data_IF_984824994841
#
_entry.id   IF_984824994841
#
_cell.length_a   1.000
_cell.length_b   1.000
_cell.length_c   1.000
_cell.angle_alpha   90.00
_cell.angle_beta   90.00
_cell.angle_gamma   90.00
#
_symmetry.space_group_name_H-M   'P 1'
#
loop_
_entity.id
_entity.type
_entity.pdbx_description
1 polymer ?
#
# COMPACT_ATOMS: atom_id res chain seq x y z
N UNK A 1 -17.04 -12.38 6.93
CA UNK A 1 -15.58 -11.58 7.08
C UNK A 1 -14.62 -11.77 7.53
N UNK A 2 -13.44 -11.42 7.58
CA UNK A 2 -12.49 -12.07 8.61
C UNK A 2 -12.60 -10.77 9.87
N UNK A 3 -11.85 -11.68 10.71
CA UNK A 3 -11.84 -10.40 12.46
C UNK A 3 -10.67 -9.49 12.27
N UNK A 4 -10.76 -8.33 12.94
CA UNK A 4 -9.84 -7.44 13.12
C UNK A 4 -8.50 -8.22 13.49
N UNK A 5 -6.81 -8.03 12.97
CA UNK A 5 -6.25 -8.45 14.03
C UNK A 5 -5.07 -7.13 14.11
N UNK A 6 -4.11 -7.47 15.12
CA UNK A 6 -2.61 -7.25 15.32
C UNK A 6 -2.34 -7.30 14.30
N UNK A 7 -1.35 -6.43 13.53
CA UNK A 7 -0.32 -7.07 12.11
C UNK A 7 0.75 -6.68 12.68
N UNK A 8 1.81 -7.29 11.59
CA UNK A 8 3.40 -7.26 11.78
C UNK A 8 3.75 -6.02 10.90
N UNK A 9 3.94 -4.97 10.49
CA UNK A 9 4.77 -4.18 9.72
C UNK A 9 6.30 -4.88 9.39
N UNK A 10 6.07 -5.52 8.10
CA UNK A 10 7.44 -5.91 8.11
C UNK A 10 8.13 -5.00 6.93
N UNK A 11 9.86 -4.78 7.13
CA UNK A 11 10.28 -4.42 6.07
C UNK A 11 10.31 -4.97 4.75
N UNK A 12 10.94 -4.46 3.55
CA UNK A 12 10.97 -4.89 2.20
C UNK A 12 11.36 -5.90 2.43
N UNK A 13 12.69 -6.19 2.68
CA UNK A 13 13.44 -7.43 2.39
C UNK A 13 12.87 -8.69 3.11
N UNK A 14 12.14 -8.33 4.76
CA UNK A 14 11.13 -9.64 5.14
C UNK A 14 9.96 -9.82 4.63
N UNK A 15 9.43 -8.53 3.48
CA UNK A 15 8.04 -9.26 2.59
C UNK A 15 8.52 -9.88 1.25
N UNK A 16 9.98 -9.92 0.90
CA UNK A 16 10.61 -10.04 -0.42
C UNK A 16 10.25 -11.67 0.24
N UNK A 17 11.54 -12.09 1.29
CA UNK A 17 11.74 -13.21 1.46
C UNK A 17 10.46 -14.07 1.64
N UNK A 18 9.44 -13.37 2.70
CA UNK A 18 8.02 -14.32 2.96
C UNK A 18 7.54 -14.73 1.43
N UNK A 19 7.38 -13.77 0.46
CA UNK A 19 6.58 -14.03 -1.09
C UNK A 19 7.66 -15.39 -1.80
N UNK A 20 9.01 -15.09 -1.75
CA UNK A 20 9.97 -16.02 -1.99
C UNK A 20 9.66 -17.72 -1.87
N UNK A 21 9.68 -17.54 -0.12
CA UNK A 21 9.58 -18.59 1.04
C UNK A 21 8.42 -19.58 0.13
N UNK A 22 6.79 -18.84 0.30
CA UNK A 22 5.83 -19.31 -0.04
C UNK A 22 4.78 -19.22 -1.92
N UNK A 23 5.87 -18.69 -2.62
CA UNK A 23 5.55 -18.96 -3.98
C UNK A 23 4.84 -17.87 -4.43
N UNK A 24 4.92 -16.75 -3.37
CA UNK A 24 3.22 -15.57 -3.87
C UNK A 24 3.61 -14.82 -5.00
N UNK A 25 3.01 -14.73 -5.65
CA UNK A 25 2.99 -13.85 -7.26
C UNK A 25 3.39 -12.03 -6.45
N UNK A 26 4.04 -11.55 -6.78
CA UNK A 26 4.06 -9.87 -6.98
C UNK A 26 3.91 -9.28 -7.88
N UNK A 27 3.52 -7.90 -8.35
CA UNK A 27 3.48 -6.87 -8.73
C UNK A 27 3.81 -5.45 -8.28
N UNK A 28 4.54 -5.25 -9.23
CA UNK A 28 5.22 -3.90 -9.12
C UNK A 28 4.77 -2.76 -9.99
N UNK A 29 4.78 -1.51 -9.20
CA UNK A 29 4.46 -0.23 -10.11
C UNK A 29 5.71 0.85 -9.79
N UNK A 30 6.58 1.46 -10.90
CA UNK A 30 7.79 2.24 -10.55
C UNK A 30 9.11 1.55 -10.58
N UNK A 31 10.08 1.87 -10.18
CA UNK A 31 10.24 2.66 -9.10
C UNK A 31 9.67 4.26 -9.99
N UNK A 32 8.85 5.34 -9.08
CA UNK A 32 8.85 6.63 -10.10
C UNK A 32 9.45 7.71 -8.46
N UNK A 33 9.40 8.74 -9.22
CA UNK A 33 9.96 10.01 -8.57
C UNK A 33 8.95 10.66 -7.93
N UNK A 34 8.56 10.81 -6.57
CA UNK A 34 7.43 11.58 -5.65
C UNK A 34 8.03 13.00 -5.05
N UNK A 35 7.02 13.24 -4.52
CA UNK A 35 6.97 14.74 -3.93
C UNK A 35 7.39 14.96 -2.21
N UNK A 36 8.00 15.50 -2.25
CA UNK A 36 8.69 15.50 -0.42
C UNK A 36 7.60 15.62 0.51
N UNK A 37 6.53 16.07 -0.04
CA UNK A 37 5.26 16.40 1.01
C UNK A 37 4.95 14.50 1.17
N UNK A 38 4.65 13.95 -0.20
CA UNK A 38 4.11 12.57 -0.46
C UNK A 38 5.34 11.71 0.57
N UNK A 39 6.90 11.77 0.57
CA UNK A 39 7.34 11.23 1.18
C UNK A 39 7.57 11.52 3.24
N UNK A 40 7.04 12.51 3.56
CA UNK A 40 7.45 12.69 4.85
C UNK A 40 5.86 12.28 5.24
N UNK A 41 4.20 12.54 4.07
CA UNK A 41 3.37 11.95 4.95
C UNK A 41 3.67 10.45 4.73
N UNK A 42 4.01 9.26 4.25
CA UNK A 42 4.83 7.92 4.18
C UNK A 42 5.48 7.94 5.65
N UNK A 43 6.13 8.48 5.88
CA UNK A 43 6.76 8.41 6.86
C UNK A 43 6.02 8.52 8.72
N UNK A 44 5.38 9.61 8.45
CA UNK A 44 4.19 9.71 9.52
C UNK A 44 3.24 8.43 9.64
N UNK A 45 2.60 8.05 8.57
CA UNK A 45 1.63 7.09 8.62
C UNK A 45 2.30 5.75 8.45
N UNK A 46 3.77 5.63 8.46
CA UNK A 46 4.44 4.01 8.49
C UNK A 46 4.65 4.42 10.61
N UNK A 47 4.61 5.36 11.00
CA UNK A 47 4.28 5.45 12.60
C UNK A 47 2.91 4.76 13.31
N UNK A 48 2.17 5.47 12.22
CA UNK A 48 0.58 5.39 12.59
C UNK A 48 0.59 3.75 12.54
N UNK A 49 0.75 3.24 11.31
CA UNK A 49 0.97 1.76 11.04
C UNK A 49 1.38 1.09 12.36
N UNK A 50 2.90 1.21 12.76
CA UNK A 50 3.66 0.59 14.16
C UNK A 50 2.72 1.19 15.28
N UNK A 51 2.26 2.38 15.51
CA UNK A 51 1.61 1.97 16.77
C UNK A 51 0.70 1.23 17.54
N UNK A 52 0.22 0.17 16.79
CA UNK A 52 -0.43 -0.95 17.13
C UNK A 52 -1.62 -0.37 16.97
N UNK A 53 -1.99 0.58 17.16
CA UNK A 53 -3.37 1.20 17.39
C UNK A 53 -4.54 0.92 16.07
N UNK A 54 -3.70 0.79 14.92
CA UNK A 54 -4.39 0.10 13.66
C UNK A 54 -4.63 -1.47 13.77
N UNK A 55 -5.92 -2.33 13.12
CA UNK A 55 -5.81 -3.32 13.57
C UNK A 55 -5.64 -3.72 11.71
N UNK A 56 -5.54 -4.71 11.64
CA UNK A 56 -5.92 -5.28 9.71
C UNK A 56 -6.84 -6.70 9.66
N UNK A 57 -7.31 -6.16 8.91
CA UNK A 57 -8.56 -6.82 8.06
C UNK A 57 -8.49 -7.52 6.68
N UNK A 58 -8.31 -8.26 6.07
CA UNK A 58 -8.06 -8.73 4.64
C UNK A 58 -9.32 -8.50 3.91
N UNK A 59 -10.27 -8.69 4.14
CA UNK A 59 -11.99 -8.71 3.55
C UNK A 59 -12.60 -8.15 4.47
N UNK A 60 -12.43 -6.57 4.33
CA UNK A 60 -13.91 -5.74 4.77
C UNK A 60 -14.94 -4.75 3.87
N UNK A 61 -16.20 -4.17 4.21
CA UNK A 61 -16.56 -3.48 2.99
C UNK A 61 -15.82 -1.86 3.33
N UNK A 62 -15.64 -0.96 2.09
CA UNK A 62 -15.59 0.23 2.76
C UNK A 62 -15.93 1.51 3.43
N UNK A 63 -17.63 1.04 3.63
CA UNK A 63 -18.21 1.84 4.42
C UNK A 63 -17.68 1.44 6.13
N UNK A 64 -16.70 -0.10 6.42
CA UNK A 64 -16.40 0.03 7.39
C UNK A 64 -15.18 0.92 7.90
N UNK A 65 -14.01 0.48 7.03
CA UNK A 65 -13.21 1.27 6.75
C UNK A 65 -13.39 2.92 6.50
N UNK A 66 -14.02 3.55 6.12
CA UNK A 66 -14.34 4.97 6.24
C UNK A 66 -14.98 5.52 7.57
N UNK A 67 -15.42 4.49 8.03
CA UNK A 67 -15.70 5.17 9.73
C UNK A 67 -14.36 4.88 10.66
N UNK A 68 -14.05 4.05 10.39
CA UNK A 68 -12.68 3.87 10.96
C UNK A 68 -11.58 5.10 10.39
N UNK A 69 -11.25 5.16 9.38
CA UNK A 69 -10.50 6.56 8.84
C UNK A 69 -11.19 8.14 9.40
N UNK A 70 -12.46 8.28 9.23
CA UNK A 70 -13.01 9.43 10.01
C UNK A 70 -12.57 9.31 11.22
N UNK A 71 -13.04 8.48 12.15
CA UNK A 71 -12.74 8.74 13.74
C UNK A 71 -11.18 8.45 13.85
N UNK A 72 -10.73 8.61 13.00
CA UNK A 72 -9.10 8.73 13.62
C UNK A 72 -8.06 7.63 15.00
N UNK A 73 -9.46 6.77 15.25
CA UNK A 73 -9.45 6.04 16.61
C UNK A 73 -9.23 4.56 15.67
N UNK A 74 -8.29 3.88 15.82
CA UNK A 74 -7.29 2.86 15.76
C UNK A 74 -8.26 1.82 15.39
N UNK A 75 -9.06 2.16 14.06
CA UNK A 75 -9.84 1.29 13.41
C UNK A 75 -8.87 0.21 12.95
N UNK A 76 -9.57 -1.07 11.86
CA UNK A 76 -9.65 -1.90 11.13
C UNK A 76 -8.94 -1.35 9.46
N UNK A 77 -7.60 -1.64 9.05
CA UNK A 77 -7.38 -1.82 7.73
C UNK A 77 -7.56 -2.78 6.82
N UNK A 78 -7.24 -3.10 5.30
CA UNK A 78 -6.74 -3.63 4.67
C UNK A 78 -5.74 -3.22 4.14
N UNK A 79 -5.07 -3.93 2.88
CA UNK A 79 -3.43 -3.75 2.73
C UNK A 79 -3.63 -2.16 1.54
N UNK A 80 -4.83 -2.08 0.80
CA UNK A 80 -5.37 -0.86 -0.32
C UNK A 80 -5.27 0.04 0.29
N UNK A 81 -6.35 0.21 1.42
CA UNK A 81 -6.47 0.96 2.72
C UNK A 81 -5.74 1.77 3.62
N UNK A 82 -4.69 0.70 3.75
CA UNK A 82 -2.80 1.24 4.41
C UNK A 82 -2.56 2.11 3.43
N UNK A 83 -2.63 1.55 1.97
CA UNK A 83 -1.45 2.60 1.50
C UNK A 83 -2.45 3.79 0.57
N UNK A 84 -3.44 3.79 0.35
CA UNK A 84 -4.63 4.62 -0.30
C UNK A 84 -4.52 6.14 0.64
N UNK A 85 -4.19 5.58 2.05
CA UNK A 85 -4.74 6.70 3.04
C UNK A 85 -3.51 7.63 3.02
N UNK A 86 -2.79 7.44 2.12
CA UNK A 86 -1.16 8.12 2.27
C UNK A 86 -1.73 9.49 1.48
N UNK A 87 -2.71 9.67 0.50
CA UNK A 87 -2.77 10.17 -0.30
C UNK A 87 -4.46 11.08 0.32
N UNK A 88 -5.76 10.03 0.32
CA UNK A 88 -6.92 9.98 0.31
C UNK A 88 -7.62 8.95 0.47
N UNK A 89 -8.55 8.59 1.90
CA UNK A 89 -9.77 7.26 1.53
C UNK A 89 -10.03 7.27 0.28
N UNK A 90 -9.81 6.16 -0.70
CA UNK A 90 -10.61 5.48 -1.70
C UNK A 90 -11.58 4.41 -1.46
N UNK A 91 -12.59 4.42 -1.84
CA UNK A 91 -13.53 3.49 -2.42
C UNK A 91 -13.33 2.38 -3.69
N UNK A 92 -12.50 1.44 -3.41
CA UNK A 92 -12.27 0.63 -4.15
C UNK A 92 -13.50 -0.50 -4.48
N UNK A 93 -14.23 -0.41 -3.71
CA UNK A 93 -15.90 -1.20 -3.58
C UNK A 93 -15.15 -2.59 -3.15
N UNK A 94 -15.74 -3.61 -4.67
CA UNK A 94 -15.70 -4.92 -4.19
C UNK A 94 -14.33 -5.48 -5.21
N UNK A 95 -13.40 -4.30 -5.36
CA UNK A 95 -12.05 -4.85 -5.54
C UNK A 95 -11.39 -4.64 -4.49
N UNK A 96 -10.23 -5.91 -4.75
CA UNK A 96 -9.08 -6.39 -4.35
C UNK A 96 -7.73 -6.56 -5.07
N UNK A 97 -6.71 -6.94 -4.17
CA UNK A 97 -5.53 -7.20 -5.26
C UNK A 97 -5.00 -6.17 -6.08
N UNK A 98 -4.51 -7.23 -7.21
CA UNK A 98 -4.05 -6.11 -8.53
C UNK A 98 -5.14 -5.16 -9.43
N UNK A 99 -6.71 -5.26 -9.31
CA UNK A 99 -7.39 -4.97 -9.63
C UNK A 99 -7.40 -3.24 -8.83
N UNK A 100 -7.79 -3.33 -7.64
CA UNK A 100 -8.11 -2.19 -6.33
C UNK A 100 -6.50 -1.74 -6.19
N UNK A 101 -5.34 -2.30 -6.35
CA UNK A 101 -3.93 -1.64 -6.62
C UNK A 101 -3.87 -0.60 -8.08
N UNK A 102 -4.23 -1.37 -8.90
CA UNK A 102 -4.25 0.04 -10.00
C UNK A 102 -5.19 0.80 -9.83
N UNK A 103 -6.29 0.95 -9.45
CA UNK A 103 -7.22 2.14 -8.69
C UNK A 103 -6.53 3.18 -7.79
N UNK A 104 -6.21 2.77 -6.99
CA UNK A 104 -5.82 3.57 -6.33
C UNK A 104 -4.45 4.80 -6.59
N UNK A 105 -3.38 3.53 -7.41
CA UNK A 105 -2.28 4.14 -7.99
C UNK A 105 -2.76 5.25 -9.47
N UNK A 106 -3.78 4.95 -9.76
CA UNK A 106 -4.09 5.75 -11.20
C UNK A 106 -5.01 6.94 -10.86
N UNK A 107 -5.39 6.77 -9.60
CA UNK A 107 -6.94 7.84 -9.30
C UNK A 107 -6.32 8.81 -8.16
N UNK A 108 -5.07 8.26 -7.18
CA UNK A 108 -4.63 8.45 -5.94
C UNK A 108 -2.95 9.03 -6.84
N UNK A 109 -1.83 7.96 -6.39
CA UNK A 109 -1.08 8.57 -6.61
C UNK A 109 -0.58 9.16 -7.88
N UNK A 110 -1.07 8.74 -9.52
CA UNK A 110 -0.59 9.16 -10.70
C UNK A 110 -0.25 10.61 -10.59
N UNK A 111 -1.54 11.18 -10.38
CA UNK A 111 -1.64 12.58 -10.51
C UNK A 111 -0.40 13.56 -9.58
N UNK A 112 0.45 12.75 -8.67
CA UNK A 112 0.96 13.23 -7.52
C UNK A 112 3.01 13.34 -8.34
N UNK A 113 3.01 12.50 -8.70
CA UNK A 113 4.50 11.36 -9.14
C UNK A 113 5.34 12.27 -10.19
N UNK A 114 6.47 12.57 -9.95
CA UNK A 114 6.78 13.72 -11.02
C UNK A 114 7.57 12.48 -11.97
N UNK A 115 6.99 13.28 -13.12
CA UNK A 115 7.49 12.67 -13.78
C UNK A 115 7.11 11.08 -14.42
N UNK A 116 5.11 10.60 -14.48
CA UNK A 116 5.07 9.69 -14.32
C UNK A 116 5.24 8.72 -15.89
N UNK A 117 5.75 8.99 -16.54
CA UNK A 117 6.42 8.67 -18.15
C UNK A 117 7.68 7.64 -18.22
N UNK A 118 8.27 8.55 -16.39
CA UNK A 118 9.82 7.75 -16.13
C UNK A 118 9.51 6.82 -15.25
N UNK A 119 10.45 5.77 -15.50
CA UNK A 119 10.70 5.01 -13.90
C UNK A 119 11.97 4.78 -13.86
N UNK A 120 12.58 4.44 -12.30
CA UNK A 120 13.73 4.48 -12.15
C UNK A 120 14.18 3.00 -12.17
N UNK A 121 15.15 2.02 -13.39
CA UNK A 121 15.04 0.57 -13.36
C UNK A 121 16.25 0.64 -12.84
N UNK A 122 17.47 1.46 -12.19
CA UNK A 122 18.63 1.33 -11.71
C UNK A 122 17.99 0.94 -9.65
N UNK A 123 16.91 1.92 -9.37
CA UNK A 123 16.95 2.21 -8.12
C UNK A 123 15.83 0.11 -7.83
N UNK A 124 14.90 -0.05 -8.76
CA UNK A 124 14.44 -1.40 -8.84
C UNK A 124 15.20 -2.70 -8.71
N UNK A 125 17.13 -2.70 -9.39
CA UNK A 125 18.40 -3.61 -9.42
C UNK A 125 18.66 -3.51 -7.84
N UNK A 126 18.72 -2.54 -7.40
CA UNK A 126 19.36 -1.85 -5.99
C UNK A 126 18.61 -2.54 -4.95
N UNK A 127 17.12 -2.43 -5.07
CA UNK A 127 16.22 -2.76 -3.84
C UNK A 127 15.60 -4.36 -4.50
N UNK A 128 16.61 -5.07 -5.42
CA UNK A 128 16.39 -6.75 -5.22
C UNK A 128 14.80 -7.10 -6.16
N UNK A 129 14.30 -6.13 -6.68
CA UNK A 129 13.28 -6.23 -7.64
C UNK A 129 12.69 -6.92 -8.59
N UNK A 130 13.82 -6.93 -9.58
CA UNK A 130 13.72 -7.33 -10.66
C UNK A 130 13.29 -8.52 -10.83
N UNK A 131 13.23 -9.87 -10.21
CA UNK A 131 12.64 -10.78 -10.63
C UNK A 131 11.12 -10.65 -10.41
N UNK A 132 10.73 -9.61 -9.97
CA UNK A 132 8.74 -9.39 -9.52
C UNK A 132 8.15 -8.45 -11.11
N UNK A 133 7.32 -8.99 -11.45
CA UNK A 133 6.23 -8.51 -12.43
C UNK A 133 5.86 -7.31 -12.62
N UNK A 134 6.30 -6.62 -13.47
CA UNK A 134 5.42 -5.12 -13.46
C UNK A 134 4.09 -5.15 -13.58
N UNK A 135 3.72 -4.50 -13.17
CA UNK A 135 1.64 -4.07 -12.91
C UNK A 135 1.11 -3.16 -14.35
N UNK A 136 0.87 -4.44 -15.06
CA UNK A 136 0.17 -4.14 -16.56
C UNK A 136 -1.62 -3.50 -16.03
#
# INVERSE_FOLDING_TARGET
FARPERGTNYTLVETLAYARKYDRKLKKWGAYEIPLWLFDRSIQHIAVLDSGRVLYIANGTDEAHRRAYLKKAGGSKNCIHAVSDLVKFHNVGLNWGSPASRLILKEDFMPHIIHPERTHTKITALLGLDWISNGH
#
